data_IF_578853849770
#
_entry.id   IF_578853849770
#
_cell.length_a   1.000
_cell.length_b   1.000
_cell.length_c   1.000
_cell.angle_alpha   90.00
_cell.angle_beta   90.00
_cell.angle_gamma   90.00
#
_symmetry.space_group_name_H-M   'P 1'
#
loop_
_entity.id
_entity.type
_entity.pdbx_description
1 polymer ?
#
# COMPACT_ATOMS: atom_id res chain seq x y z
N UNK A 1 58.56 -27.95 -39.91
CA UNK A 1 57.97 -26.63 -39.54
C UNK A 1 56.95 -26.57 -38.96
N UNK A 2 57.00 -26.60 -36.83
CA UNK A 2 56.49 -26.93 -36.33
C UNK A 2 55.25 -26.01 -36.32
N UNK A 3 53.75 -26.60 -35.99
CA UNK A 3 52.97 -25.72 -36.07
C UNK A 3 52.21 -25.79 -34.65
N UNK A 4 52.03 -24.43 -34.29
CA UNK A 4 51.77 -23.79 -32.67
C UNK A 4 50.18 -23.61 -32.80
N UNK A 5 49.75 -24.40 -31.96
CA UNK A 5 48.09 -24.14 -32.21
C UNK A 5 48.11 -22.80 -30.62
N UNK A 6 47.14 -22.18 -31.54
CA UNK A 6 46.62 -20.82 -30.69
C UNK A 6 45.79 -21.18 -30.09
N UNK A 7 45.45 -21.44 -28.66
CA UNK A 7 44.12 -21.63 -27.86
C UNK A 7 43.42 -20.64 -27.50
N UNK A 8 42.29 -20.18 -28.31
CA UNK A 8 41.70 -19.12 -27.38
C UNK A 8 40.75 -19.02 -26.72
N UNK A 9 41.25 -18.72 -25.12
CA UNK A 9 40.34 -18.23 -24.46
C UNK A 9 39.05 -17.60 -24.86
N UNK A 10 38.30 -18.06 -24.92
CA UNK A 10 37.02 -17.55 -24.64
C UNK A 10 36.81 -17.08 -22.96
N UNK A 11 36.92 -15.56 -22.80
CA UNK A 11 36.36 -15.36 -21.45
C UNK A 11 35.02 -14.68 -21.74
N UNK A 12 34.26 -15.83 -21.61
CA UNK A 12 32.53 -15.63 -21.45
C UNK A 12 32.46 -14.54 -19.92
N UNK A 13 32.23 -13.28 -20.25
CA UNK A 13 31.86 -12.17 -18.81
C UNK A 13 30.48 -12.06 -18.92
N UNK A 14 30.50 -13.09 -17.95
CA UNK A 14 28.90 -13.38 -17.47
C UNK A 14 28.62 -12.11 -16.50
N UNK A 15 27.97 -11.21 -17.25
CA UNK A 15 27.43 -9.92 -16.89
C UNK A 15 26.17 -10.69 -15.88
N UNK A 16 26.38 -10.96 -14.35
CA UNK A 16 25.39 -10.80 -13.65
C UNK A 16 24.97 -9.59 -13.30
N UNK A 17 23.67 -9.18 -13.97
CA UNK A 17 23.23 -7.86 -13.17
C UNK A 17 22.56 -7.91 -12.20
N UNK A 18 23.29 -7.75 -10.95
CA UNK A 18 22.29 -7.79 -9.81
C UNK A 18 21.35 -6.48 -9.37
N UNK A 19 19.88 -7.10 -9.79
CA UNK A 19 18.98 -6.33 -9.46
C UNK A 19 18.36 -6.19 -7.98
N UNK A 20 19.25 -4.88 -7.36
CA UNK A 20 19.25 -4.23 -6.23
C UNK A 20 17.42 -4.14 -5.91
N UNK A 21 16.53 -4.83 -5.25
CA UNK A 21 15.82 -4.85 -4.73
C UNK A 21 14.91 -3.39 -3.95
N UNK A 22 14.05 -2.88 -5.11
CA UNK A 22 13.45 -2.16 -4.68
C UNK A 22 12.58 -1.55 -3.08
N UNK A 23 12.68 -0.61 -2.77
CA UNK A 23 11.82 -0.74 -1.44
C UNK A 23 10.73 0.22 -1.58
N UNK A 24 9.62 0.57 -1.20
CA UNK A 24 8.63 1.25 -0.89
C UNK A 24 9.27 2.45 -0.45
N UNK A 25 9.56 3.70 -0.36
CA UNK A 25 10.59 4.69 0.57
C UNK A 25 9.18 5.96 0.58
N UNK A 26 9.29 6.81 1.61
CA UNK A 26 8.51 7.72 2.14
C UNK A 26 8.89 8.76 1.64
N UNK A 27 8.15 10.17 1.87
CA UNK A 27 8.92 11.41 1.54
C UNK A 27 10.07 11.50 1.63
N UNK A 28 10.24 11.62 2.22
CA UNK A 28 11.61 11.62 2.87
C UNK A 28 12.82 10.69 2.16
N UNK A 29 12.19 10.05 1.40
CA UNK A 29 13.53 9.05 0.51
C UNK A 29 13.65 8.09 1.36
N UNK A 30 13.18 7.60 2.73
CA UNK A 30 13.50 6.63 3.89
C UNK A 30 12.51 5.09 3.16
N UNK A 31 13.16 4.26 3.66
CA UNK A 31 12.78 3.14 3.50
C UNK A 31 11.70 2.81 4.27
N UNK A 32 10.34 2.55 3.69
CA UNK A 32 9.30 2.08 5.17
C UNK A 32 9.52 0.85 5.59
N UNK A 33 9.43 0.84 6.72
CA UNK A 33 10.14 -0.52 7.69
C UNK A 33 9.23 -1.59 7.41
N UNK A 34 9.20 -2.50 7.46
CA UNK A 34 8.31 -3.97 7.61
C UNK A 34 8.05 -4.13 9.46
N UNK A 35 6.63 -3.64 9.50
CA UNK A 35 6.27 -3.83 10.81
C UNK A 35 6.78 -3.30 11.79
N UNK A 36 7.66 -2.21 11.43
CA UNK A 36 7.86 -1.26 12.43
C UNK A 36 7.69 0.32 12.51
N UNK A 37 8.07 0.75 12.32
CA UNK A 37 7.13 2.66 12.22
C UNK A 37 6.11 2.69 12.08
N UNK A 38 5.07 3.82 12.53
CA UNK A 38 4.20 3.88 11.63
C UNK A 38 4.09 4.81 11.02
N UNK A 39 2.95 5.11 9.57
CA UNK A 39 3.31 6.28 8.50
C UNK A 39 1.77 6.58 8.30
N UNK A 40 1.87 7.96 8.34
CA UNK A 40 0.69 8.76 7.85
C UNK A 40 0.04 8.14 6.01
N UNK A 41 -0.87 7.92 5.73
CA UNK A 41 -0.80 7.76 4.00
C UNK A 41 -1.52 9.16 3.53
N UNK A 42 -1.10 9.68 2.72
CA UNK A 42 -1.51 11.07 2.19
C UNK A 42 -1.28 11.20 0.70
N UNK A 43 -2.22 11.58 0.25
CA UNK A 43 -2.41 11.92 -1.44
C UNK A 43 -0.93 12.66 -1.83
N UNK A 44 -0.81 12.37 -3.02
CA UNK A 44 0.71 12.62 -3.11
C UNK A 44 0.15 14.37 -4.04
N UNK A 45 -0.74 14.67 -4.20
CA UNK A 45 -1.56 15.99 -4.66
C UNK A 45 -1.75 16.79 -3.41
N UNK A 46 -1.30 18.10 -3.56
CA UNK A 46 -2.24 18.99 -2.51
C UNK A 46 -3.37 19.23 -2.95
N UNK A 47 -4.24 19.85 -2.16
CA UNK A 47 -6.08 20.20 -2.70
C UNK A 47 -6.98 18.75 -3.42
N UNK A 48 -6.31 17.55 -2.92
CA UNK A 48 -6.70 16.38 -2.62
C UNK A 48 -7.37 15.61 -1.76
N UNK A 49 -7.59 16.49 -1.03
CA UNK A 49 -8.26 16.46 0.53
C UNK A 49 -7.16 15.65 1.18
N UNK A 50 -7.30 15.24 2.66
CA UNK A 50 -6.32 14.62 3.86
C UNK A 50 -5.86 13.12 3.76
N UNK A 51 -5.40 12.74 4.80
CA UNK A 51 -4.77 11.15 4.89
C UNK A 51 -5.99 10.41 5.21
N UNK A 52 -5.97 9.08 5.43
CA UNK A 52 -6.56 7.83 5.35
C UNK A 52 -7.38 8.05 7.28
N UNK A 53 -8.81 7.71 7.49
CA UNK A 53 -8.81 7.69 8.44
C UNK A 53 -10.20 6.14 8.67
N UNK A 54 -11.06 6.52 9.68
CA UNK A 54 -11.85 5.36 9.57
C UNK A 54 -12.91 6.20 10.20
N UNK A 55 -14.25 5.23 10.06
CA UNK A 55 -15.90 6.27 10.24
C UNK A 55 -16.57 5.07 10.36
N UNK A 56 -17.75 5.13 10.82
CA UNK A 56 -19.02 4.26 10.93
C UNK A 56 -19.78 5.00 9.73
N UNK A 57 -20.18 3.67 8.78
CA UNK A 57 -21.15 4.09 8.11
C UNK A 57 -22.38 3.42 7.34
N UNK A 58 -23.15 3.97 7.29
CA UNK A 58 -24.66 2.54 7.00
C UNK A 58 -25.22 2.64 8.45
N UNK A 59 -25.17 1.22 8.85
CA UNK A 59 -25.60 0.29 9.94
C UNK A 59 -24.61 0.57 10.60
N UNK A 60 -22.60 0.48 10.51
CA UNK A 60 -22.04 0.18 11.32
C UNK A 60 -22.09 1.06 13.20
N UNK A 61 -21.88 0.14 13.86
CA UNK A 61 -22.10 0.63 14.92
C UNK A 61 -20.01 0.95 15.60
N UNK A 62 -19.41 -0.01 14.61
CA UNK A 62 -17.84 0.36 14.83
C UNK A 62 -17.63 1.17 14.00
N UNK A 63 -16.28 1.73 13.97
CA UNK A 63 -15.78 2.96 12.83
C UNK A 63 -15.02 1.86 11.91
N UNK A 64 -15.34 1.00 11.29
CA UNK A 64 -15.11 -0.10 10.08
C UNK A 64 -14.79 0.18 8.99
N UNK A 65 -15.12 1.66 8.06
CA UNK A 65 -15.14 1.74 6.88
C UNK A 65 -13.95 2.91 6.77
N UNK A 66 -12.74 2.12 5.55
CA UNK A 66 -11.93 3.13 5.77
C UNK A 66 -11.98 4.54 4.45
N UNK A 67 -11.45 5.21 5.11
CA UNK A 67 -12.00 6.92 4.30
C UNK A 67 -10.62 7.53 3.80
N UNK A 68 -10.70 8.67 3.18
CA UNK A 68 -9.87 9.50 2.82
C UNK A 68 -10.68 10.69 3.78
N UNK A 69 -10.00 11.29 4.14
CA UNK A 69 -10.39 12.73 4.66
C UNK A 69 -10.49 13.63 3.79
N UNK A 70 -11.71 14.49 3.90
CA UNK A 70 -11.88 15.86 2.96
C UNK A 70 -11.11 16.66 3.08
N UNK A 71 -10.48 17.06 4.26
CA UNK A 71 -9.89 18.46 4.70
C UNK A 71 -8.19 17.98 4.41
N UNK A 72 -7.95 18.69 3.75
CA UNK A 72 -5.92 18.60 3.15
C UNK A 72 -5.08 18.80 4.51
N UNK A 73 -5.55 19.38 5.57
CA UNK A 73 -4.80 19.62 6.77
C UNK A 73 -4.94 18.71 8.03
N UNK A 74 -5.73 17.39 7.58
CA UNK A 74 -5.68 17.00 8.22
C UNK A 74 -5.25 15.69 8.02
N UNK A 75 -3.75 14.98 8.96
CA UNK A 75 -2.76 13.68 8.27
C UNK A 75 -3.62 12.37 8.36
N UNK A 76 -4.80 12.34 8.90
CA UNK A 76 -5.73 11.48 9.20
C UNK A 76 -5.13 10.57 10.64
N UNK A 77 -5.00 8.85 10.63
CA UNK A 77 -4.85 7.75 11.38
C UNK A 77 -3.45 7.33 10.64
N UNK A 78 -2.33 6.67 11.66
CA UNK A 78 -1.15 6.46 11.08
C UNK A 78 -1.52 4.54 11.00
N UNK A 79 -0.95 4.23 10.00
CA UNK A 79 -1.06 3.15 9.64
C UNK A 79 0.30 1.97 9.56
N UNK A 80 0.02 0.93 9.48
CA UNK A 80 1.27 -0.06 9.69
C UNK A 80 1.17 -0.96 8.32
N UNK A 81 2.53 -1.19 8.00
CA UNK A 81 2.39 -2.14 6.71
C UNK A 81 3.25 -3.45 6.78
N UNK A 82 2.67 -4.68 6.53
CA UNK A 82 3.27 -5.74 7.31
C UNK A 82 3.71 -6.85 5.78
N UNK A 83 4.98 -7.53 5.79
CA UNK A 83 5.37 -7.98 4.87
C UNK A 83 5.81 -9.78 5.12
N UNK A 84 5.35 -10.98 5.04
CA UNK A 84 5.99 -11.89 5.09
C UNK A 84 7.52 -12.45 4.90
N UNK A 85 8.09 -11.66 3.64
CA UNK A 85 9.50 -11.46 3.64
C UNK A 85 10.09 -11.42 4.55
N UNK A 86 10.99 -12.10 4.89
CA UNK A 86 12.55 -12.00 5.68
C UNK A 86 13.71 -10.41 5.37
N UNK A 87 12.74 -9.41 5.05
CA UNK A 87 13.49 -7.99 4.85
C UNK A 87 12.95 -7.05 6.79
N UNK A 88 13.70 -6.09 6.54
CA UNK A 88 13.20 -4.79 7.52
C UNK A 88 12.78 -3.87 7.05
N UNK A 89 12.74 -3.61 5.69
CA UNK A 89 12.06 -2.67 4.77
C UNK A 89 11.10 -3.52 3.65
N UNK A 90 9.80 -2.83 3.62
CA UNK A 90 8.74 -3.02 2.50
C UNK A 90 9.27 -3.39 0.79
N UNK A 91 9.52 -4.29 0.38
CA UNK A 91 9.96 -4.30 -1.13
C UNK A 91 8.61 -3.78 -1.73
N UNK A 92 9.07 -3.00 -2.93
CA UNK A 92 8.08 -2.79 -3.91
C UNK A 92 7.63 -3.59 -4.39
N UNK A 93 5.86 -3.94 -4.67
CA UNK A 93 5.32 -5.06 -5.11
C UNK A 93 5.36 -6.40 -4.69
N UNK A 94 5.61 -6.13 -3.27
CA UNK A 94 5.36 -7.50 -2.77
C UNK A 94 4.11 -7.60 -2.02
N UNK A 95 4.14 -8.46 -1.49
CA UNK A 95 2.56 -8.66 -0.58
C UNK A 95 2.39 -8.22 0.60
N UNK A 96 1.72 -7.51 1.04
CA UNK A 96 1.71 -6.91 2.42
C UNK A 96 0.10 -6.79 2.89
N UNK A 97 0.09 -6.72 4.16
CA UNK A 97 -1.07 -6.28 4.95
C UNK A 97 -1.04 -5.21 5.21
N UNK A 98 -1.90 -4.06 5.23
CA UNK A 98 -2.27 -2.51 5.51
C UNK A 98 -2.75 -2.59 6.73
N UNK A 99 -2.89 -1.96 7.46
CA UNK A 99 -3.93 -1.43 8.85
C UNK A 99 -3.90 -0.27 9.74
N UNK A 100 -4.42 -0.01 10.22
CA UNK A 100 -4.34 1.26 11.35
C UNK A 100 -3.15 0.83 12.35
N UNK A 101 -2.49 1.91 12.52
CA UNK A 101 -1.47 1.48 14.06
C UNK A 101 -2.57 0.94 15.47
N UNK A 102 -3.74 1.54 15.94
CA UNK A 102 -4.39 0.75 16.70
C UNK A 102 -5.39 0.87 15.84
N UNK A 103 -6.01 -0.66 16.57
CA UNK A 103 -7.75 -1.41 16.19
C UNK A 103 -8.31 0.03 16.82
N UNK A 104 -10.24 -0.57 16.20
CA UNK A 104 -10.68 0.41 16.58
C UNK A 104 -11.31 -0.12 18.00
N UNK A 105 -11.72 0.63 19.00
CA UNK A 105 -12.10 0.02 20.62
C UNK A 105 -13.12 -1.70 20.35
N UNK A 106 -14.05 -1.40 19.51
CA UNK A 106 -15.10 -2.17 18.88
C UNK A 106 -14.53 -3.19 18.13
N UNK A 107 -13.49 -3.31 17.48
CA UNK A 107 -12.90 -4.57 16.47
C UNK A 107 -11.53 -4.89 17.65
N UNK A 108 -10.95 -6.42 17.15
CA UNK A 108 -9.62 -6.99 17.85
C UNK A 108 -9.05 -6.82 16.73
N UNK A 109 -8.79 -5.89 15.38
CA UNK A 109 -7.78 -6.56 14.62
C UNK A 109 -7.62 -5.06 13.79
N UNK A 110 -6.47 -4.53 13.29
CA UNK A 110 -6.54 -3.00 12.85
C UNK A 110 -6.29 -3.18 11.48
N UNK A 111 -6.03 -4.28 10.70
CA UNK A 111 -5.57 -4.89 9.34
C UNK A 111 -6.94 -4.76 8.54
N UNK A 112 -6.62 -4.19 7.26
CA UNK A 112 -7.27 -3.94 6.24
C UNK A 112 -7.84 -5.25 5.59
N UNK A 113 -9.25 -5.20 5.30
CA UNK A 113 -9.70 -6.34 4.32
C UNK A 113 -10.56 -5.39 2.95
N UNK A 114 -11.11 -6.53 1.82
CA UNK A 114 -12.07 -6.25 0.98
C UNK A 114 -13.35 -7.00 1.65
N UNK A 115 -14.50 -6.12 1.48
CA UNK A 115 -16.08 -6.78 1.33
C UNK A 115 -16.85 -6.46 0.71
N UNK A 116 -17.39 -7.27 -0.12
CA UNK A 116 -17.55 -7.64 -1.45
C UNK A 116 -19.51 -7.08 -1.12
N UNK A 117 -20.00 -7.10 -1.71
CA UNK A 117 -21.66 -7.01 -2.02
C UNK A 117 -22.01 -5.62 -1.43
N UNK A 118 -21.11 -4.84 -0.82
CA UNK A 118 -21.54 -3.43 -1.41
C UNK A 118 -22.28 -2.42 -2.23
N UNK A 119 -23.03 -1.49 -2.22
CA UNK A 119 -23.59 -0.69 -3.11
C UNK A 119 -22.47 0.15 -3.81
N UNK A 120 -21.32 0.15 -3.68
CA UNK A 120 -20.10 0.84 -3.71
C UNK A 120 -19.63 0.33 -4.50
N UNK A 121 -19.44 -1.61 -4.52
CA UNK A 121 -18.57 -2.32 -5.03
C UNK A 121 -17.74 -2.50 -3.92
N UNK A 122 -16.72 -3.32 -4.06
CA UNK A 122 -15.79 -4.07 -3.26
C UNK A 122 -14.97 -2.87 -2.13
N UNK A 123 -15.48 -2.78 -1.34
CA UNK A 123 -14.69 -2.01 -0.28
C UNK A 123 -13.56 -2.48 0.55
N UNK A 124 -12.68 -0.92 1.04
CA UNK A 124 -11.64 -1.35 2.10
C UNK A 124 -12.56 -1.34 3.79
N UNK A 125 -12.29 -2.34 4.03
CA UNK A 125 -12.81 -2.57 5.75
C UNK A 125 -11.87 -2.96 6.99
N UNK A 126 -12.34 -2.89 8.01
CA UNK A 126 -11.50 -3.34 8.71
C UNK A 126 -11.94 -4.41 9.05
N UNK A 127 -10.65 -5.66 8.83
CA UNK A 127 -11.29 -7.41 9.74
C UNK A 127 -11.65 -7.43 10.56
N UNK A 128 -12.51 -8.87 10.82
CA UNK A 128 -13.30 -8.85 12.15
C UNK A 128 -14.80 -7.96 12.21
N UNK A 129 -15.14 -7.35 11.60
CA UNK A 129 -16.03 -6.56 11.57
C UNK A 129 -17.51 -7.00 10.73
N UNK A 130 -16.93 -8.17 9.11
CA UNK A 130 -17.69 -8.71 8.43
C UNK A 130 -17.21 -9.70 8.17
N UNK A 131 -18.31 -10.75 7.32
CA UNK A 131 -18.12 -12.17 7.31
C UNK A 131 -17.99 -12.19 5.84
N UNK A 132 -18.30 -11.24 4.99
CA UNK A 132 -18.25 -11.63 3.73
C UNK A 132 -17.04 -11.00 2.83
N UNK A 133 -15.81 -11.27 3.83
CA UNK A 133 -14.45 -11.02 3.41
C UNK A 133 -13.98 -11.38 2.16
N UNK A 134 -12.81 -10.87 1.10
CA UNK A 134 -12.40 -11.37 -0.05
C UNK A 134 -11.20 -11.67 0.37
N UNK A 135 -10.57 -13.36 0.07
CA UNK A 135 -9.00 -13.62 0.51
C UNK A 135 -8.18 -12.58 -0.32
N UNK A 136 -7.11 -12.08 0.37
CA UNK A 136 -6.06 -11.67 -0.99
C UNK A 136 -4.76 -10.92 -0.08
N UNK A 137 -4.55 -10.19 -0.66
CA UNK A 137 -2.83 -9.14 -0.11
C UNK A 137 -3.32 -8.01 -0.85
N UNK A 138 -2.71 -6.72 0.02
CA UNK A 138 -2.76 -5.67 -0.67
C UNK A 138 -1.27 -5.40 -1.33
N UNK A 139 -0.75 -4.79 -2.43
CA UNK A 139 0.60 -4.27 -2.84
C UNK A 139 0.72 -2.88 -2.78
N UNK A 140 1.88 -2.55 -2.91
CA UNK A 140 2.07 -1.20 -3.04
C UNK A 140 3.31 -0.92 -4.23
N UNK A 141 3.12 -0.23 -5.15
CA UNK A 141 3.54 -0.22 -6.43
C UNK A 141 3.85 1.35 -6.67
N UNK A 142 4.80 1.28 -7.52
CA UNK A 142 5.39 2.65 -8.09
C UNK A 142 4.42 3.36 -9.25
N UNK A 143 4.10 4.02 -9.59
CA UNK A 143 3.03 4.73 -10.55
C UNK A 143 4.08 5.24 -11.54
N UNK A 144 5.17 6.08 -11.17
CA UNK A 144 6.38 6.04 -12.00
C UNK A 144 7.76 5.90 -11.61
N UNK A 145 8.68 5.57 -12.29
CA UNK A 145 9.80 4.53 -11.67
C UNK A 145 11.20 5.50 -11.64
N UNK A 146 11.26 6.73 -11.58
CA UNK A 146 12.19 7.86 -11.37
C UNK A 146 11.97 8.05 -9.93
N UNK A 147 12.75 7.08 -8.85
CA UNK A 147 13.08 7.88 -7.78
C UNK A 147 14.05 9.14 -7.46
N UNK A 148 14.55 9.71 -8.39
CA UNK A 148 15.69 11.07 -8.58
C UNK A 148 15.03 12.12 -8.47
N UNK A 149 13.57 12.28 -8.59
CA UNK A 149 12.67 13.59 -8.75
C UNK A 149 11.37 13.17 -8.10
N UNK A 150 11.79 14.52 -7.23
CA UNK A 150 10.28 14.64 -6.32
C UNK A 150 8.80 13.82 -6.86
N UNK A 151 8.59 13.02 -7.15
CA UNK A 151 7.65 12.26 -7.90
C UNK A 151 7.49 10.81 -8.10
N UNK A 152 8.48 10.28 -6.58
CA UNK A 152 8.10 9.11 -6.35
C UNK A 152 6.42 9.20 -5.85
N UNK A 153 5.51 8.81 -6.54
CA UNK A 153 4.30 8.12 -6.77
C UNK A 153 3.80 6.77 -6.44
N UNK A 154 3.25 6.60 -5.59
CA UNK A 154 2.99 5.27 -4.77
C UNK A 154 1.37 5.23 -5.18
N UNK A 155 1.16 3.61 -5.44
CA UNK A 155 -0.50 3.33 -5.64
C UNK A 155 -0.96 1.95 -4.94
N UNK A 156 -2.09 1.75 -4.28
CA UNK A 156 -2.26 0.95 -3.64
C UNK A 156 -2.46 0.00 -4.55
N UNK A 157 -2.74 -1.20 -4.59
CA UNK A 157 -3.56 -2.73 -5.21
C UNK A 157 -4.11 -3.37 -4.40
N UNK A 158 -5.05 -4.07 -4.76
CA UNK A 158 -5.50 -5.66 -3.69
C UNK A 158 -5.30 -7.09 -4.98
N UNK A 159 -4.82 -7.90 -4.47
CA UNK A 159 -4.52 -8.73 -5.13
C UNK A 159 -5.36 -10.13 -4.33
N UNK A 160 -6.16 -10.91 -5.37
CA UNK A 160 -7.12 -11.47 -4.69
C UNK A 160 -6.35 -13.42 -4.90
N UNK A 161 -6.95 -14.17 -3.74
CA UNK A 161 -5.62 -15.24 -3.76
C UNK A 161 -6.02 -16.05 -5.15
N UNK A 162 -7.50 -15.77 -5.28
CA UNK A 162 -8.03 -17.32 -6.62
C UNK A 162 -7.35 -16.75 -7.71
N UNK A 163 -7.45 -15.71 -7.97
CA UNK A 163 -7.35 -15.18 -8.83
C UNK A 163 -5.76 -14.88 -9.80
N UNK A 164 -5.53 -14.32 -8.87
CA UNK A 164 -3.51 -13.56 -8.87
C UNK A 164 -3.96 -12.02 -9.79
N UNK A 165 -5.21 -11.92 -10.01
CA UNK A 165 -5.14 -10.57 -10.50
C UNK A 165 -5.16 -9.79 -9.44
N UNK A 166 -4.45 -8.61 -10.01
CA UNK A 166 -4.20 -7.08 -8.91
C UNK A 166 -5.25 -6.10 -9.28
N UNK A 167 -5.74 -5.47 -9.03
CA UNK A 167 -7.11 -4.49 -8.93
C UNK A 167 -6.53 -3.38 -8.36
N UNK A 168 -6.60 -2.05 -8.68
CA UNK A 168 -6.62 -0.66 -7.87
C UNK A 168 -7.21 -0.74 -6.76
N UNK A 169 -6.75 -0.17 -5.84
CA UNK A 169 -7.37 0.95 -4.55
C UNK A 169 -7.73 2.10 -5.07
N UNK A 170 -8.99 2.89 -5.10
CA UNK A 170 -9.28 4.39 -5.50
C UNK A 170 -10.34 5.02 -4.31
N UNK A 171 -10.75 5.58 -4.60
CA UNK A 171 -11.98 6.33 -4.32
C UNK A 171 -13.12 6.40 -5.00
N UNK A 172 -14.46 6.13 -4.19
CA UNK A 172 -15.99 6.21 -4.03
C UNK A 172 -16.48 7.01 -3.34
N UNK A 173 -17.01 8.50 -3.50
CA UNK A 173 -17.47 9.28 -2.89
C UNK A 173 -19.21 9.10 -2.58
N UNK A 174 -19.80 8.67 -1.88
CA UNK A 174 -20.97 8.08 -1.27
C UNK A 174 -22.21 9.08 -1.13
N UNK A 175 -23.32 8.72 -0.89
CA UNK A 175 -24.55 10.19 -0.98
C UNK A 175 -24.48 10.94 0.24
N UNK A 176 -22.94 10.62 1.80
CA UNK A 176 -22.85 11.57 2.01
C UNK A 176 -22.20 12.82 2.14
N UNK A 177 -20.98 12.00 1.08
CA UNK A 177 -19.73 12.81 0.66
C UNK A 177 -18.39 11.88 1.18
N UNK A 178 -18.68 10.84 2.01
CA UNK A 178 -17.15 10.37 2.52
C UNK A 178 -16.63 9.92 1.06
N UNK A 179 -15.38 9.44 1.40
CA UNK A 179 -14.47 9.45 0.39
C UNK A 179 -14.08 7.44 0.70
N UNK A 180 -15.05 7.31 0.26
CA UNK A 180 -14.50 5.51 0.93
C UNK A 180 -13.50 5.31 -0.10
N UNK A 181 -12.23 4.20 0.31
CA UNK A 181 -11.53 3.19 -0.66
C UNK A 181 -12.14 1.98 -0.77
N UNK A 182 -11.82 1.85 -2.17
CA UNK A 182 -12.72 0.87 -3.12
C UNK A 182 -11.84 0.12 -3.73
N UNK A 183 -12.09 -1.15 -4.23
CA UNK A 183 -11.51 -1.73 -5.84
C UNK A 183 -12.28 -1.18 -6.84
N UNK A 184 -11.19 -0.94 -7.58
CA UNK A 184 -11.57 0.02 -8.84
C UNK A 184 -10.83 -0.60 -10.16
N UNK A 185 -11.20 -0.59 -11.80
CA UNK A 185 -10.48 -1.04 -12.33
C UNK A 185 -9.61 0.21 -13.09
N UNK A 186 -10.27 1.62 -12.36
CA UNK A 186 -9.31 2.93 -12.93
C UNK A 186 -9.25 3.41 -12.28
N UNK A 187 -8.62 4.56 -12.03
CA UNK A 187 -7.99 5.68 -11.02
C UNK A 187 -7.98 5.40 -9.67
N UNK A 188 -6.71 4.62 -9.72
CA UNK A 188 -6.13 4.42 -8.65
C UNK A 188 -5.71 5.74 -7.49
N UNK A 189 -5.89 5.80 -6.52
CA UNK A 189 -5.83 6.35 -5.36
C UNK A 189 -4.27 7.08 -5.40
N UNK A 190 -3.61 8.03 -5.84
CA UNK A 190 -2.04 8.26 -5.81
C UNK A 190 -1.58 8.63 -4.14
N UNK A 191 -0.75 8.11 -3.65
CA UNK A 191 -0.65 8.35 -2.22
C UNK A 191 1.52 8.21 -1.67
N UNK A 192 1.45 8.76 -1.06
CA UNK A 192 3.10 9.08 -0.50
C UNK A 192 2.92 8.45 0.97
N UNK A 193 3.96 7.97 1.72
CA UNK A 193 4.00 7.26 2.94
C UNK A 193 4.49 8.83 3.97
N UNK A 194 4.34 9.34 4.97
CA UNK A 194 4.65 10.46 5.73
C UNK A 194 5.23 9.58 7.30
N UNK A 195 6.26 9.19 7.70
CA UNK A 195 6.81 9.12 8.65
C UNK A 195 5.81 9.85 10.41
N UNK A 196 5.44 8.75 10.63
CA UNK A 196 4.79 9.38 11.85
C UNK A 196 5.30 9.60 13.03
N UNK A 197 5.58 10.81 13.91
CA UNK A 197 6.29 10.86 14.76
C UNK A 197 6.11 9.29 16.13
N UNK A 198 7.18 8.87 16.81
CA UNK A 198 6.83 8.28 17.94
C UNK A 198 6.27 9.06 18.72
N UNK A 199 5.18 9.00 19.30
CA UNK A 199 4.83 9.02 20.50
C UNK A 199 5.51 8.78 21.42
N UNK A 200 6.37 9.62 21.87
CA UNK A 200 6.87 9.17 23.20
C UNK A 200 6.22 9.32 24.19
N UNK A 201 6.09 7.66 24.96
CA UNK A 201 5.77 7.32 25.62
C UNK A 201 6.20 8.30 27.15
#
# INVERSE_FOLDING_TARGET
>A
MKSTTCFSLFLLSAFVASATARFVLDINGDPVENNGASYYLLPHLTAHGGGIERIRTGKETCPLTVVQSPLEVVNGLPIKISSSLRSYFIPEDSKVRIGFSSPPECASDPWWTIVEGLPEGPAVKISGGYESTVEGWFKIASVSSSPKLNNYKLKLLFCTREEGSCRNIGLHVDGKGHRRLVVTEKNPLVVQFVKAASSSA
#
